data_IF_067237893659
#
_entry.id   IF_067237893659
#
_cell.length_a   1.000
_cell.length_b   1.000
_cell.length_c   1.000
_cell.angle_alpha   90.00
_cell.angle_beta   90.00
_cell.angle_gamma   90.00
#
_symmetry.space_group_name_H-M   'P 1'
#
loop_
_entity.id
_entity.type
_entity.pdbx_description
1 polymer ?
#
# COMPACT_ATOMS: atom_id res chain seq x y z
N UNK A 1 6.39 17.63 -10.13
CA UNK A 1 6.51 16.76 -10.76
C UNK A 1 5.22 15.66 -11.44
N UNK A 2 4.13 16.01 -10.17
CA UNK A 2 3.19 14.75 -10.58
C UNK A 2 2.72 14.66 -11.99
N UNK A 3 2.30 13.55 -12.32
CA UNK A 3 1.42 13.04 -13.48
C UNK A 3 0.20 13.99 -13.85
N UNK A 4 -0.51 14.53 -14.81
CA UNK A 4 -1.27 15.37 -14.80
C UNK A 4 -2.29 14.91 -14.17
N UNK A 5 -3.03 13.56 -14.95
CA UNK A 5 -4.10 12.74 -14.25
C UNK A 5 -4.18 12.56 -12.74
N UNK A 6 -3.46 12.72 -11.94
CA UNK A 6 -2.95 12.60 -10.43
C UNK A 6 -3.28 13.87 -9.75
N UNK A 7 -2.31 14.98 -10.06
CA UNK A 7 -3.18 16.25 -10.09
C UNK A 7 -4.41 16.12 -10.02
N UNK A 8 -5.08 16.01 -10.88
CA UNK A 8 -6.92 16.94 -11.73
C UNK A 8 -7.31 15.44 -10.61
N UNK A 9 -7.27 14.32 -9.73
CA UNK A 9 -7.94 13.86 -9.33
C UNK A 9 -7.37 14.14 -7.71
N UNK A 10 -6.46 14.62 -7.81
CA UNK A 10 -6.08 15.51 -5.90
C UNK A 10 -6.86 16.52 -5.80
N UNK A 11 -6.80 17.67 -6.86
CA UNK A 11 -7.94 18.72 -7.14
C UNK A 11 -9.31 18.21 -6.94
N UNK A 12 -9.92 17.28 -7.68
CA UNK A 12 -11.08 16.99 -7.80
C UNK A 12 -11.46 16.35 -6.41
N UNK A 13 -10.35 15.42 -5.48
CA UNK A 13 -10.99 14.95 -4.47
C UNK A 13 -11.51 15.88 -3.25
N UNK A 14 -10.27 17.09 -3.15
CA UNK A 14 -9.91 18.12 -2.46
C UNK A 14 -11.50 19.03 -2.53
N UNK A 15 -12.17 19.06 -3.55
CA UNK A 15 -13.19 19.71 -3.91
C UNK A 15 -14.61 19.01 -3.63
N UNK A 16 -14.36 17.90 -3.54
CA UNK A 16 -15.91 17.00 -2.82
C UNK A 16 -16.82 17.29 -1.63
N UNK A 17 -16.08 18.20 -1.01
CA UNK A 17 -16.81 18.33 0.24
C UNK A 17 -18.04 19.66 -0.37
N UNK A 18 -17.40 20.09 -1.44
CA UNK A 18 -18.29 21.30 -2.14
C UNK A 18 -20.00 21.09 -2.85
N UNK A 19 -19.93 19.70 -2.52
CA UNK A 19 -21.25 19.23 -3.29
C UNK A 19 -22.44 19.05 -2.23
N UNK A 20 -23.05 19.22 -2.92
CA UNK A 20 -24.57 18.51 -2.37
C UNK A 20 -24.77 17.44 -1.95
N UNK A 21 -23.95 16.25 -2.78
CA UNK A 21 -24.41 14.76 -3.11
C UNK A 21 -22.95 14.63 -3.49
N UNK A 22 -23.19 13.05 -3.39
CA UNK A 22 -21.95 12.21 -4.23
C UNK A 22 -19.94 12.73 -3.64
N UNK A 23 -20.29 13.21 -2.38
CA UNK A 23 -18.50 13.88 -1.37
C UNK A 23 -18.08 12.56 -0.79
N UNK A 24 -18.64 11.56 -0.31
CA UNK A 24 -17.94 10.22 0.13
C UNK A 24 -17.51 9.71 -0.84
N UNK A 25 -16.35 8.99 -1.00
CA UNK A 25 -15.82 7.78 -1.57
C UNK A 25 -16.03 6.26 -0.86
N UNK A 26 -16.88 5.40 -1.44
CA UNK A 26 -17.03 4.22 -0.27
C UNK A 26 -15.43 3.74 -1.10
N UNK A 27 -15.19 2.87 0.22
CA UNK A 27 -13.98 1.90 0.25
C UNK A 27 -14.09 0.55 0.68
N UNK A 28 -12.87 -0.64 0.18
CA UNK A 28 -12.87 -1.39 0.87
C UNK A 28 -11.05 -2.24 0.74
N UNK A 29 -11.01 -3.18 1.64
CA UNK A 29 -9.85 -3.66 1.67
C UNK A 29 -9.52 -5.23 0.51
N UNK A 30 -9.02 -5.63 -0.26
CA UNK A 30 -8.93 -6.06 -1.11
C UNK A 30 -8.15 -7.58 -0.41
N UNK A 31 -7.19 -7.02 0.40
CA UNK A 31 -6.23 -8.28 1.15
C UNK A 31 -4.51 -7.67 0.82
N UNK A 32 -3.68 -8.87 1.49
CA UNK A 32 -2.44 -8.71 1.32
C UNK A 32 -2.28 -9.24 -0.09
N UNK A 33 -1.27 -8.87 -1.01
CA UNK A 33 -0.92 -9.45 -2.36
C UNK A 33 -0.16 -10.62 -1.81
N UNK A 34 -0.77 -12.08 -2.73
CA UNK A 34 -0.18 -13.05 -2.85
C UNK A 34 -1.02 -14.28 -1.63
N UNK A 35 -1.75 -13.36 -0.45
CA UNK A 35 -1.97 -13.93 0.47
C UNK A 35 -3.27 -13.64 0.87
N UNK A 36 -4.05 -13.01 0.67
CA UNK A 36 -5.52 -12.40 0.76
C UNK A 36 -6.10 -12.23 -0.12
N UNK A 37 -5.89 -11.11 -1.15
CA UNK A 37 -5.95 -10.24 -1.69
C UNK A 37 -6.62 -10.98 -3.16
N UNK A 38 -7.98 -10.17 -3.70
CA UNK A 38 -9.04 -11.21 -3.78
C UNK A 38 -9.76 -9.84 -4.44
N UNK A 39 -10.96 -10.17 -5.69
CA UNK A 39 -11.97 -9.66 -5.87
C UNK A 39 -13.23 -9.90 -4.92
N UNK A 40 -13.54 -10.58 -4.28
CA UNK A 40 -13.94 -11.31 -3.46
C UNK A 40 -15.45 -10.24 -2.66
N UNK A 41 -14.51 -9.22 -2.07
CA UNK A 41 -15.07 -8.32 -1.50
C UNK A 41 -15.51 -7.20 -2.27
N UNK A 42 -15.05 -6.68 -3.47
CA UNK A 42 -15.99 -6.56 -4.36
C UNK A 42 -16.84 -6.90 -4.67
N UNK A 43 -17.15 -7.75 -5.21
CA UNK A 43 -18.05 -9.01 -5.69
C UNK A 43 -19.26 -9.22 -5.00
N UNK A 44 -18.63 -9.10 -3.01
CA UNK A 44 -19.59 -9.25 -1.89
C UNK A 44 -20.16 -8.02 -2.05
N UNK A 45 -20.03 -7.04 -1.98
CA UNK A 45 -20.69 -5.52 -1.98
C UNK A 45 -21.81 -5.26 -3.43
N UNK A 46 -21.25 -5.75 -4.44
CA UNK A 46 -21.56 -5.38 -5.56
C UNK A 46 -23.10 -6.03 -5.66
N UNK A 47 -23.13 -7.19 -4.98
CA UNK A 47 -23.98 -8.38 -5.12
C UNK A 47 -25.16 -7.77 -3.75
N UNK A 48 -24.48 -7.24 -2.70
CA UNK A 48 -25.32 -6.77 -1.86
C UNK A 48 -25.98 -5.60 -1.95
N UNK A 49 -25.47 -4.87 -2.64
CA UNK A 49 -26.14 -2.91 -2.77
C UNK A 49 -26.10 -2.71 -4.08
N UNK A 50 -25.71 -3.45 -5.58
CA UNK A 50 -25.68 -3.31 -6.49
C UNK A 50 -24.71 -2.53 -6.92
N UNK A 51 -23.77 -1.76 -6.26
CA UNK A 51 -22.74 -1.16 -6.20
C UNK A 51 -21.41 -1.68 -5.88
N UNK A 52 -20.37 -1.11 -6.58
CA UNK A 52 -18.56 -1.62 -6.35
C UNK A 52 -18.36 -0.26 -5.31
N UNK A 53 -17.39 -0.32 -4.71
CA UNK A 53 -16.45 0.36 -3.51
C UNK A 53 -15.82 2.01 -4.74
N UNK A 54 -16.03 3.07 -4.43
CA UNK A 54 -15.08 3.74 -5.30
C UNK A 54 -13.74 3.51 -5.17
N UNK A 55 -13.06 2.92 -4.18
CA UNK A 55 -11.62 2.58 -3.61
C UNK A 55 -11.47 1.37 -3.64
N UNK A 56 -10.42 0.75 -3.86
CA UNK A 56 -9.90 -1.02 -3.55
C UNK A 56 -8.49 -1.15 -3.24
N UNK A 57 -8.24 -1.20 -1.81
CA UNK A 57 -7.06 -1.67 -1.15
C UNK A 57 -5.93 -2.61 -1.65
N UNK A 58 -5.32 -2.61 -1.90
CA UNK A 58 -3.84 -3.61 -1.70
C UNK A 58 -2.72 -3.45 -0.34
N UNK A 59 -2.85 -4.40 0.12
CA UNK A 59 -1.18 -4.05 0.78
C UNK A 59 -0.57 -5.12 -0.10
N UNK A 60 0.75 -4.26 0.16
CA UNK A 60 2.10 -5.46 -0.69
C UNK A 60 3.25 -5.96 0.23
N UNK A 61 2.88 -5.43 2.00
CA UNK A 61 3.73 -6.01 2.60
C UNK A 61 2.91 -6.93 3.60
N UNK A 62 4.21 -8.39 3.96
CA UNK A 62 3.71 -9.09 4.42
C UNK A 62 4.45 -9.42 5.44
N UNK A 63 5.09 -8.23 6.30
CA UNK A 63 6.06 -8.25 7.49
C UNK A 63 5.71 -9.50 8.95
N UNK A 64 4.68 -10.10 8.99
CA UNK A 64 4.71 -11.58 9.33
C UNK A 64 5.71 -12.06 9.43
N UNK A 65 5.73 -12.20 7.84
CA UNK A 65 6.28 -13.88 7.34
C UNK A 65 8.00 -13.70 7.19
N UNK A 66 8.66 -14.96 7.85
CA UNK A 66 9.74 -15.45 8.21
C UNK A 66 10.69 -15.56 6.61
N UNK A 67 11.43 -15.39 6.13
CA UNK A 67 11.87 -15.46 4.70
C UNK A 67 13.74 -15.21 4.48
N UNK A 68 14.28 -16.08 3.61
CA UNK A 68 15.65 -15.64 3.11
C UNK A 68 16.02 -14.56 3.30
N UNK A 69 15.62 -13.97 2.26
CA UNK A 69 15.39 -12.34 1.91
C UNK A 69 14.65 -11.54 2.55
N UNK A 70 14.53 -10.38 3.26
CA UNK A 70 13.75 -9.49 3.68
C UNK A 70 12.85 -8.82 2.72
N UNK A 71 13.07 -8.95 1.06
CA UNK A 71 12.41 -8.10 0.31
C UNK A 71 11.60 -9.84 -0.06
N UNK A 72 11.57 -10.59 0.19
CA UNK A 72 10.61 -11.82 0.05
C UNK A 72 9.27 -11.37 0.32
N UNK A 73 9.31 -10.69 1.70
CA UNK A 73 8.02 -9.87 2.40
C UNK A 73 7.14 -9.17 1.48
N UNK A 74 7.34 -8.16 0.52
CA UNK A 74 6.86 -7.79 -0.13
C UNK A 74 6.51 -8.48 -1.72
N UNK A 75 5.33 -8.43 -2.55
CA UNK A 75 4.77 -8.56 -3.04
C UNK A 75 3.47 -7.74 -3.56
N UNK A 76 3.23 -7.47 -5.02
CA UNK A 76 2.61 -6.46 -5.79
C UNK A 76 1.99 -7.37 -7.00
N UNK A 77 1.66 -8.70 -7.41
CA UNK A 77 0.78 -8.91 -7.84
C UNK A 77 -0.58 -9.23 -8.09
N UNK A 78 -0.63 -8.02 -7.05
CA UNK A 78 -2.40 -7.70 -6.84
C UNK A 78 -2.27 -6.45 -8.06
N UNK A 79 -1.38 -5.76 -8.82
CA UNK A 79 -1.63 -4.72 -9.79
C UNK A 79 -2.03 -5.05 -10.80
N UNK A 80 -2.29 -6.20 -11.22
CA UNK A 80 -3.02 -6.99 -12.24
C UNK A 80 -4.87 -6.35 -12.32
N UNK A 81 -4.96 -7.05 -10.97
CA UNK A 81 -6.43 -6.32 -10.44
C UNK A 81 -6.50 -4.84 -10.25
N UNK A 82 -5.17 -4.26 -9.69
CA UNK A 82 -5.50 -2.60 -9.46
C UNK A 82 -5.70 -1.94 -10.90
N UNK A 83 -5.04 -1.74 -11.54
CA UNK A 83 -4.66 -1.55 -12.91
C UNK A 83 -6.43 -1.59 -13.65
N UNK A 84 -6.81 -2.93 -13.28
CA UNK A 84 -8.53 -3.36 -14.21
C UNK A 84 -9.38 -2.68 -13.63
N UNK A 85 -9.19 -1.97 -11.97
CA UNK A 85 -9.83 -1.54 -11.57
C UNK A 85 -9.53 0.15 -11.52
N UNK A 86 -8.61 0.82 -11.97
CA UNK A 86 -8.55 2.01 -12.39
C UNK A 86 -9.16 2.14 -14.07
N UNK A 87 -9.28 0.87 -14.68
CA UNK A 87 -9.88 1.31 -15.85
C UNK A 87 -10.81 1.29 -16.18
N UNK A 88 -11.90 0.45 -14.99
CA UNK A 88 -12.91 0.55 -14.90
C UNK A 88 -13.28 1.73 -14.00
N UNK A 89 -12.60 2.83 -13.35
CA UNK A 89 -13.38 3.89 -13.17
C UNK A 89 -13.06 4.11 -11.71
N UNK A 90 -12.61 3.16 -11.04
CA UNK A 90 -12.42 2.68 -9.47
C UNK A 90 -10.96 4.07 -8.82
N UNK A 91 -10.43 3.98 -7.97
CA UNK A 91 -9.19 4.36 -7.75
C UNK A 91 -8.45 3.46 -6.66
N UNK A 92 -7.37 2.83 -6.85
CA UNK A 92 -6.17 1.83 -6.16
C UNK A 92 -5.58 2.61 -4.68
N UNK A 93 -5.80 1.63 -3.84
CA UNK A 93 -5.13 1.93 -2.22
C UNK A 93 -3.73 1.37 -2.30
N UNK A 94 -2.68 1.86 -2.04
CA UNK A 94 -1.91 0.88 -1.43
C UNK A 94 -0.98 1.18 0.09
N UNK A 95 -1.25 0.16 0.50
CA UNK A 95 -0.81 0.33 1.97
C UNK A 95 0.69 -0.75 2.36
N UNK A 96 0.98 -0.58 3.32
CA UNK A 96 2.25 -0.98 3.82
C UNK A 96 2.42 -1.91 5.06
N UNK A 97 2.23 -3.19 5.58
CA UNK A 97 2.78 -3.69 6.80
C UNK A 97 4.39 -4.51 6.42
N UNK A 98 5.01 -3.69 6.41
CA UNK A 98 6.80 -4.07 6.15
C UNK A 98 7.26 -4.70 7.37
N UNK A 99 7.67 -5.64 6.72
CA UNK A 99 8.91 -6.02 7.82
C UNK A 99 9.63 -5.36 8.66
N UNK A 100 10.40 -5.88 9.94
CA UNK A 100 11.05 -4.96 10.60
C UNK A 100 12.93 -5.06 9.63
N UNK A 101 13.19 -3.54 9.89
CA UNK A 101 14.46 -4.33 8.90
C UNK A 101 15.46 -4.32 10.13
N UNK A 102 15.40 -4.11 11.39
CA UNK A 102 16.19 -4.66 12.47
C UNK A 102 16.39 -5.98 12.51
N UNK A 103 15.90 -6.79 11.68
CA UNK A 103 16.16 -8.42 11.74
C UNK A 103 16.10 -8.45 10.83
N UNK A 104 16.65 -10.11 10.13
CA UNK A 104 16.92 -10.26 8.83
C UNK A 104 15.69 -10.50 7.86
N UNK A 105 14.25 -10.74 8.93
CA UNK A 105 12.86 -10.93 7.84
C UNK A 105 12.27 -10.57 9.26
N UNK A 106 10.38 -10.76 8.56
CA UNK A 106 9.46 -10.84 9.13
C UNK A 106 9.32 -9.63 10.77
N UNK A 107 9.04 -10.35 11.28
CA UNK A 107 9.09 -9.27 13.07
C UNK A 107 8.15 -7.76 12.63
N UNK A 108 7.49 -7.56 12.14
CA UNK A 108 6.62 -6.37 11.73
C UNK A 108 6.09 -5.47 12.70
N UNK A 109 5.69 -6.85 13.93
CA UNK A 109 5.40 -5.72 15.51
C UNK A 109 6.12 -5.68 16.36
N UNK A 110 7.29 -6.24 16.35
CA UNK A 110 8.67 -6.46 17.50
C UNK A 110 9.06 -4.96 17.86
N UNK A 111 8.89 -3.75 18.17
CA UNK A 111 9.35 -2.59 18.53
C UNK A 111 10.81 -2.86 18.81
N UNK A 112 11.39 -1.60 18.26
CA UNK A 112 13.10 -1.28 18.44
C UNK A 112 13.50 -0.34 19.15
N UNK A 113 14.53 0.06 19.56
CA UNK A 113 15.38 1.11 20.07
C UNK A 113 15.04 1.88 19.46
N UNK A 114 15.51 3.21 19.65
CA UNK A 114 15.95 4.46 19.21
C UNK A 114 17.28 4.29 18.05
N UNK A 115 18.26 3.64 18.60
CA UNK A 115 19.59 3.37 17.99
C UNK A 115 19.16 2.28 16.73
N UNK A 116 18.75 1.53 17.11
CA UNK A 116 18.38 -0.18 15.43
C UNK A 116 17.44 1.24 14.97
N UNK A 117 16.68 2.06 15.41
CA UNK A 117 16.03 2.91 14.15
C UNK A 117 17.06 3.35 13.18
N UNK A 118 18.20 4.56 14.21
CA UNK A 118 19.21 5.22 13.46
C UNK A 118 19.81 4.31 12.66
N UNK A 119 19.68 3.02 12.74
CA UNK A 119 20.59 2.38 12.22
C UNK A 119 20.24 2.35 10.57
N UNK A 120 18.60 1.91 11.04
CA UNK A 120 17.38 1.67 9.43
C UNK A 120 17.71 2.87 9.19
N UNK A 121 18.00 4.56 9.17
CA UNK A 121 17.86 5.08 8.81
C UNK A 121 18.99 5.70 7.96
N UNK A 122 20.26 4.63 8.33
CA UNK A 122 21.63 4.92 7.87
C UNK A 122 22.02 3.96 6.94
N UNK A 123 21.68 3.89 5.24
CA UNK A 123 22.23 3.09 4.13
C UNK A 123 23.32 2.52 4.33
N UNK A 124 24.70 3.04 5.49
CA UNK A 124 25.27 1.94 5.25
C UNK A 124 25.47 0.62 5.92
N UNK A 125 24.16 0.47 6.66
CA UNK A 125 24.26 -0.37 7.80
C UNK A 125 23.67 -1.42 7.28
N UNK A 126 23.47 -2.75 7.86
CA UNK A 126 23.32 -3.98 7.46
C UNK A 126 21.33 -3.79 7.43
N UNK A 127 20.98 -2.95 8.26
CA UNK A 127 19.72 -2.52 8.50
C UNK A 127 19.25 -1.42 7.75
N UNK A 128 19.58 -0.34 7.31
CA UNK A 128 19.47 0.08 6.50
C UNK A 128 19.71 0.30 4.74
N UNK A 129 20.54 -0.88 4.48
CA UNK A 129 20.16 -1.52 3.18
C UNK A 129 19.16 -2.54 3.15
N UNK A 130 18.33 -3.20 4.38
CA UNK A 130 17.34 -4.05 4.35
C UNK A 130 15.93 -2.49 3.84
N UNK A 131 16.19 -2.06 4.67
CA UNK A 131 15.12 -0.68 4.27
C UNK A 131 15.44 -0.79 2.58
N UNK A 132 16.30 -0.11 2.13
CA UNK A 132 16.68 0.28 0.88
C UNK A 132 16.01 -0.32 -0.05
N UNK A 133 16.74 -2.16 0.16
CA UNK A 133 15.83 -3.22 -0.94
C UNK A 133 14.23 -3.39 -0.83
N UNK A 134 13.94 -3.14 0.68
CA UNK A 134 12.31 -3.06 0.70
C UNK A 134 11.65 -1.90 -0.39
N UNK A 135 12.18 -1.01 0.04
CA UNK A 135 11.75 0.46 -0.82
C UNK A 135 11.37 0.52 -2.36
N UNK A 136 12.82 -0.01 -2.83
CA UNK A 136 13.45 -0.73 -4.04
C UNK A 136 11.79 -1.42 -5.15
N UNK A 137 11.97 -2.71 -4.63
CA UNK A 137 10.88 -3.94 -4.81
C UNK A 137 9.66 -3.07 -4.34
N UNK A 138 8.96 -2.50 -3.68
CA UNK A 138 7.70 -1.52 -3.33
C UNK A 138 7.85 -0.30 -4.37
N UNK A 139 8.87 0.46 -5.14
CA UNK A 139 8.97 0.73 -6.23
C UNK A 139 8.92 0.53 -7.07
N UNK A 140 9.36 -0.58 -7.22
CA UNK A 140 9.13 -1.52 -8.79
C UNK A 140 7.74 -1.70 -8.89
N UNK A 141 6.77 -2.30 -7.70
CA UNK A 141 5.51 -2.21 -7.96
C UNK A 141 4.54 -0.72 -8.34
N UNK A 142 4.79 0.06 -8.12
CA UNK A 142 4.52 1.51 -8.10
C UNK A 142 4.81 1.69 -9.51
N UNK A 143 5.77 1.46 -9.48
CA UNK A 143 6.58 1.61 -11.17
C UNK A 143 5.63 1.20 -12.45
N UNK A 144 5.13 0.08 -11.93
CA UNK A 144 3.97 -0.79 -12.92
C UNK A 144 2.91 0.00 -13.11
N UNK A 145 2.23 0.41 -11.89
CA UNK A 145 1.38 1.32 -11.86
C UNK A 145 1.37 2.71 -12.24
N UNK A 146 2.28 3.29 -11.91
CA UNK A 146 2.81 4.86 -13.12
C UNK A 146 2.56 4.66 -14.24
N UNK A 147 3.83 3.26 -15.05
CA UNK A 147 3.64 3.21 -16.47
C UNK A 147 2.36 2.99 -16.97
N UNK A 148 1.56 2.86 -16.24
CA UNK A 148 -0.15 2.54 -17.19
C UNK A 148 -0.84 3.64 -16.75
N UNK A 149 -0.51 4.78 -16.11
CA UNK A 149 -0.85 6.27 -15.57
C UNK A 149 -1.90 5.40 -14.59
N UNK A 150 -1.91 5.01 -13.76
CA UNK A 150 -2.88 4.90 -12.78
C UNK A 150 -2.64 5.78 -11.25
N UNK A 151 -3.35 6.52 -10.99
CA UNK A 151 -3.30 6.99 -9.92
C UNK A 151 -3.46 6.28 -8.47
N UNK A 152 -2.61 6.35 -7.08
CA UNK A 152 -2.50 5.33 -6.08
C UNK A 152 -2.60 6.61 -4.97
N UNK A 153 -3.65 6.39 -4.28
CA UNK A 153 -3.83 6.59 -3.09
C UNK A 153 -2.60 5.61 -2.22
N UNK A 154 -1.43 6.47 -1.94
CA UNK A 154 -0.20 5.78 -1.29
C UNK A 154 -0.43 5.73 0.58
N UNK A 155 -0.26 5.59 1.45
CA UNK A 155 -0.40 5.15 2.76
C UNK A 155 0.61 4.30 3.63
N UNK A 156 2.08 4.96 3.91
CA UNK A 156 2.94 4.54 4.63
C UNK A 156 2.87 4.58 5.74
N UNK A 157 3.68 4.02 6.66
CA UNK A 157 3.86 4.08 7.92
C UNK A 157 2.32 4.53 8.69
N UNK A 158 1.60 3.53 8.41
CA UNK A 158 -0.01 3.97 9.23
C UNK A 158 0.36 3.66 10.34
N UNK A 159 -0.74 4.28 11.50
CA UNK A 159 -1.03 3.94 12.45
C UNK A 159 0.46 4.22 13.74
N UNK A 160 1.27 5.04 13.45
CA UNK A 160 2.53 5.43 13.98
C UNK A 160 2.27 6.03 15.22
N UNK A 161 1.02 6.06 15.56
CA UNK A 161 0.93 6.45 17.11
C UNK A 161 0.18 5.35 17.99
N UNK A 162 0.07 4.28 17.37
CA UNK A 162 0.07 2.74 18.10
C UNK A 162 1.24 2.51 18.34
N UNK A 163 1.19 0.88 19.06
CA UNK A 163 2.23 0.28 20.38
C UNK A 163 2.80 -1.33 19.54
N UNK A 164 2.11 -1.16 18.07
CA UNK A 164 2.19 -2.18 17.64
C UNK A 164 3.52 -2.22 16.11
N UNK A 165 3.54 -1.62 15.83
CA UNK A 165 4.24 -1.52 14.83
C UNK A 165 5.71 -1.12 14.72
N UNK A 166 6.73 -1.41 14.06
CA UNK A 166 8.23 -1.48 14.51
C UNK A 166 9.07 0.26 14.29
N UNK A 167 8.01 0.70 13.59
CA UNK A 167 8.06 1.73 12.73
C UNK A 167 7.42 3.17 13.82
#
# INVERSE_FOLDING_TARGET
NAQQTTKDIMNWLAHLPNRSENRVMSGAFGGYSDVTFSMTEENRLKNATGQSPAIYGCDYGRGWLETADITDTIDYSCNSSLISYWKSGGLPQVSLHLANPAFPSGNYKTAISNSQYKNILDPSTVEGKRLEALLSKIADGLTQLKNQGVTVLFRPLHEMNGEWFWW
#
